data_IF_731305094754
#
_entry.id   IF_731305094754
#
_cell.length_a   1.000
_cell.length_b   1.000
_cell.length_c   1.000
_cell.angle_alpha   90.00
_cell.angle_beta   90.00
_cell.angle_gamma   90.00
#
_symmetry.space_group_name_H-M   'P 1'
#
loop_
_entity.id
_entity.type
_entity.pdbx_description
1 polymer ?
#
# COMPACT_ATOMS: atom_id res chain seq x y z
N UNK A 1 -7.65 1.51 2.27
CA UNK A 1 -6.15 0.63 2.43
C UNK A 1 -5.52 1.14 1.31
N UNK A 2 -5.49 1.39 0.48
CA UNK A 2 -4.56 1.58 -0.70
C UNK A 2 -3.31 3.11 -0.58
N UNK A 3 -3.43 4.08 0.17
CA UNK A 3 -3.29 5.09 -0.20
C UNK A 3 -1.67 4.99 0.33
N UNK A 4 -1.38 4.10 1.74
CA UNK A 4 0.53 4.11 1.79
C UNK A 4 0.86 3.59 0.76
N UNK A 5 0.41 2.55 0.08
CA UNK A 5 1.16 1.78 -1.09
C UNK A 5 1.26 2.58 -2.33
N UNK A 6 0.18 3.79 -2.27
CA UNK A 6 0.24 4.64 -3.15
C UNK A 6 1.46 5.42 -3.27
N UNK A 7 1.82 6.22 -1.78
CA UNK A 7 2.99 6.97 -2.09
C UNK A 7 4.49 6.63 -1.81
N UNK A 8 4.41 5.48 -1.45
CA UNK A 8 5.47 4.56 -1.65
C UNK A 8 5.90 4.42 -2.78
N UNK A 9 5.01 4.04 -4.02
CA UNK A 9 5.33 3.55 -4.92
C UNK A 9 5.76 5.46 -5.83
N UNK A 10 5.39 6.25 -5.33
CA UNK A 10 5.76 7.21 -6.20
C UNK A 10 7.33 7.57 -5.82
N UNK A 11 7.93 6.96 -4.85
CA UNK A 11 9.27 6.94 -4.83
C UNK A 11 10.22 6.29 -5.77
N UNK A 12 9.66 5.07 -6.29
CA UNK A 12 10.23 4.39 -7.21
C UNK A 12 10.56 5.52 -8.72
N UNK A 13 11.26 4.95 -9.14
CA UNK A 13 12.31 6.04 -10.10
C UNK A 13 12.29 5.58 -11.37
N UNK A 14 11.53 4.02 -11.88
CA UNK A 14 11.95 3.80 -13.49
C UNK A 14 10.47 3.45 -13.38
N UNK A 15 10.57 3.51 -15.21
CA UNK A 15 8.78 2.75 -15.41
C UNK A 15 9.47 1.28 -15.53
N UNK A 16 8.47 0.36 -14.92
CA UNK A 16 8.62 -0.63 -14.39
C UNK A 16 8.46 -1.39 -13.29
N UNK A 17 9.72 -0.41 -12.26
CA UNK A 17 9.58 -0.67 -10.58
C UNK A 17 8.42 -1.02 -10.09
N UNK A 18 8.60 -1.81 -9.36
CA UNK A 18 7.44 -2.10 -8.32
C UNK A 18 7.90 -2.17 -6.59
N UNK A 19 6.45 -1.96 -6.05
CA UNK A 19 6.82 -2.08 -4.50
C UNK A 19 5.71 -2.98 -4.33
N UNK A 20 6.14 -3.74 -3.34
CA UNK A 20 5.17 -4.55 -2.27
C UNK A 20 5.91 -4.37 -1.56
N UNK A 21 4.39 -4.23 -0.31
CA UNK A 21 4.59 -4.37 1.14
C UNK A 21 3.54 -5.51 1.42
N UNK A 22 4.17 -6.00 2.24
CA UNK A 22 3.11 -7.68 3.04
C UNK A 22 3.75 -7.53 4.63
N UNK A 23 2.67 -7.21 5.42
CA UNK A 23 2.64 -7.42 6.72
C UNK A 23 1.94 -8.78 6.84
N UNK A 24 2.22 -9.41 7.64
CA UNK A 24 2.19 -10.92 8.27
C UNK A 24 2.31 -10.99 9.28
N UNK A 25 0.81 -11.58 9.42
CA UNK A 25 0.83 -11.43 11.48
C UNK A 25 -0.37 -12.63 11.75
N UNK A 26 -0.02 -13.43 13.36
CA UNK A 26 -0.93 -14.32 14.20
C UNK A 26 -2.01 -13.75 14.22
N UNK A 27 -2.26 -12.18 14.23
CA UNK A 27 -4.16 -11.64 14.57
C UNK A 27 -4.89 -12.74 13.37
N UNK A 28 -6.10 -12.00 13.39
CA UNK A 28 -7.39 -12.51 12.92
C UNK A 28 -7.26 -11.89 11.44
N UNK A 29 -6.43 -10.75 11.56
CA UNK A 29 -6.63 -10.16 9.69
C UNK A 29 -5.15 -11.06 8.69
N UNK A 30 -4.25 -12.00 9.74
CA UNK A 30 -3.40 -12.54 8.83
C UNK A 30 -2.65 -12.15 8.63
N UNK A 31 -2.84 -11.33 6.98
CA UNK A 31 -2.16 -10.77 6.25
C UNK A 31 -2.67 -9.83 5.39
N UNK A 32 -2.24 -8.11 5.51
CA UNK A 32 -1.95 -7.78 4.34
C UNK A 32 -0.96 -7.10 3.21
N UNK A 33 -1.69 -7.45 2.34
CA UNK A 33 -0.54 -7.51 0.79
C UNK A 33 -0.85 -5.95 0.11
N UNK A 34 -0.05 -5.25 -0.07
CA UNK A 34 -0.23 -3.81 -1.18
C UNK A 34 1.04 -3.92 -2.36
N UNK A 35 0.45 -3.38 -3.43
CA UNK A 35 1.77 -3.33 -4.23
C UNK A 35 1.33 -1.88 -4.90
N UNK A 36 2.34 -1.45 -5.84
CA UNK A 36 2.25 -0.38 -5.93
C UNK A 36 3.53 -0.25 -7.10
N UNK A 37 2.85 0.52 -8.35
CA UNK A 37 4.37 0.88 -9.50
C UNK A 37 4.22 2.44 -9.29
N UNK A 38 5.72 2.66 -10.24
CA UNK A 38 6.04 3.85 -10.47
C UNK A 38 4.93 4.82 -11.14
N UNK A 39 3.94 3.90 -12.11
CA UNK A 39 2.70 4.35 -12.59
C UNK A 39 1.68 5.04 -12.27
N UNK A 40 1.82 4.99 -10.47
CA UNK A 40 0.61 5.48 -9.41
C UNK A 40 -0.17 4.57 -9.69
N UNK A 41 -0.45 3.20 -10.12
CA UNK A 41 -1.33 1.97 -9.88
C UNK A 41 -1.00 1.19 -8.31
N UNK A 42 -2.43 0.76 -8.40
CA UNK A 42 -2.34 0.24 -7.03
C UNK A 42 -2.79 -1.37 -6.78
N UNK A 43 -2.83 -1.91 -6.19
CA UNK A 43 -3.66 -2.78 -5.65
C UNK A 43 -3.64 -3.32 -4.21
N UNK A 44 -4.50 -3.90 -3.51
CA UNK A 44 -4.04 -4.91 -2.44
C UNK A 44 -5.22 -5.32 -1.77
N UNK A 45 -4.92 -6.27 -1.37
CA UNK A 45 -5.78 -7.20 -0.36
C UNK A 45 -5.72 -7.77 1.53
N UNK A 46 -6.75 -8.06 2.23
CA UNK A 46 -6.45 -8.31 3.20
C UNK A 46 -6.61 -10.23 3.43
N UNK A 47 -5.68 -10.98 3.93
CA UNK A 47 -6.29 -12.05 3.92
C UNK A 47 -7.67 -12.82 4.45
N UNK A 48 -8.03 -11.96 5.74
CA UNK A 48 -9.30 -12.23 6.17
C UNK A 48 -9.87 -11.04 6.67
N UNK A 49 -10.93 -10.16 5.85
CA UNK A 49 -11.26 -8.95 5.86
C UNK A 49 -12.57 -8.27 6.87
N UNK A 50 -12.67 -10.30 7.33
CA UNK A 50 -14.01 -9.90 8.53
C UNK A 50 -13.68 -10.07 9.66
N UNK A 51 -13.01 -8.79 10.07
CA UNK A 51 -12.28 -8.90 11.45
C UNK A 51 -13.25 -7.66 12.30
N UNK A 52 -13.80 -8.66 13.01
CA UNK A 52 -14.20 -7.40 14.12
C UNK A 52 -13.73 -7.21 15.94
N UNK A 53 -13.21 -6.48 15.73
CA UNK A 53 -12.49 -6.10 16.76
C UNK A 53 -12.79 -4.57 17.47
N UNK A 54 -12.88 -4.53 19.21
CA UNK A 54 -13.17 -3.55 19.94
C UNK A 54 -12.46 -2.32 19.37
N UNK A 55 -12.82 -0.85 19.23
CA UNK A 55 -12.25 0.02 19.07
C UNK A 55 -10.79 0.19 20.13
N UNK A 56 -10.22 0.94 19.67
CA UNK A 56 -9.22 1.16 20.68
C UNK A 56 -9.70 1.85 21.49
N UNK A 57 -8.72 2.68 22.39
CA UNK A 57 -9.14 3.52 23.44
C UNK A 57 -9.60 5.08 23.35
N UNK A 58 -8.86 5.12 22.07
CA UNK A 58 -8.63 6.40 21.20
C UNK A 58 -10.06 6.43 20.10
N UNK A 59 -10.88 5.54 20.17
CA UNK A 59 -11.83 5.79 19.36
C UNK A 59 -11.64 5.08 17.80
N UNK A 60 -10.52 4.56 17.49
CA UNK A 60 -9.74 3.91 16.06
C UNK A 60 -9.82 2.68 16.14
N UNK A 61 -9.71 2.31 14.89
CA UNK A 61 -9.61 0.82 14.25
C UNK A 61 -8.58 0.28 14.74
N UNK A 62 -8.74 -0.57 15.48
CA UNK A 62 -7.27 -2.00 16.54
C UNK A 62 -6.41 -2.54 15.20
N UNK A 63 -6.16 -1.50 14.30
CA UNK A 63 -5.20 -2.59 13.23
C UNK A 63 -4.04 -2.89 13.48
N UNK A 64 -3.19 -2.94 14.65
CA UNK A 64 -2.36 -3.65 15.52
C UNK A 64 -2.84 -4.89 15.94
N UNK A 65 -3.95 -4.53 16.97
CA UNK A 65 -4.50 -5.72 17.14
C UNK A 65 -5.31 -7.21 16.22
N UNK A 66 -5.17 -6.56 14.52
CA UNK A 66 -6.01 -7.27 14.18
C UNK A 66 -4.94 -7.98 13.48
N UNK A 67 -3.48 -7.47 13.21
CA UNK A 67 -2.40 -7.93 12.56
C UNK A 67 -1.43 -8.88 13.99
N UNK A 68 -1.25 -8.62 15.44
CA UNK A 68 -0.82 -9.40 15.76
C UNK A 68 0.68 -9.40 15.87
N UNK A 69 1.48 -10.60 16.32
CA UNK A 69 3.04 -10.54 16.60
C UNK A 69 3.37 -10.98 15.10
N UNK A 70 4.24 -10.72 14.61
CA UNK A 70 4.39 -10.45 13.15
C UNK A 70 5.50 -9.49 12.47
N UNK A 71 5.40 -10.08 11.27
CA UNK A 71 7.34 -9.40 10.41
C UNK A 71 6.21 -8.51 9.09
N UNK A 72 6.89 -7.56 8.25
CA UNK A 72 6.74 -6.55 7.16
C UNK A 72 7.45 -7.01 6.69
N UNK A 73 7.45 -7.35 5.28
CA UNK A 73 8.65 -7.68 4.79
C UNK A 73 8.17 -6.71 3.13
N UNK A 74 9.18 -5.74 2.94
CA UNK A 74 9.44 -4.68 1.76
C UNK A 74 9.95 -5.12 0.45
N UNK A 75 9.50 -5.79 -0.92
CA UNK A 75 9.76 -6.18 -2.01
C UNK A 75 9.83 -5.20 -2.87
N UNK A 76 10.79 -4.99 -3.11
CA UNK A 76 11.88 -3.80 -4.55
C UNK A 76 11.52 -4.39 -6.29
N UNK A 77 11.09 -4.87 -6.71
CA UNK A 77 11.35 -5.06 -7.95
C UNK A 77 11.82 -3.96 -8.91
N UNK A 78 12.94 -3.88 -9.15
CA UNK A 78 13.80 -2.76 -10.12
C UNK A 78 14.57 -3.41 -11.15
N UNK A 79 13.99 -4.15 -11.67
CA UNK A 79 14.03 -5.05 -13.02
C UNK A 79 15.52 -5.54 -12.71
N UNK A 80 16.15 -6.01 -11.66
CA UNK A 80 17.23 -6.19 -11.56
C UNK A 80 16.83 -8.22 -11.89
N UNK A 81 17.97 -8.94 -11.55
CA UNK A 81 17.99 -10.27 -11.55
C UNK A 81 16.91 -10.81 -10.45
N UNK A 82 17.17 -10.46 -9.43
CA UNK A 82 16.79 -10.42 -7.94
C UNK A 82 16.37 -9.04 -7.72
N UNK A 83 14.91 -9.14 -7.01
CA UNK A 83 14.19 -7.87 -6.39
C UNK A 83 14.98 -7.54 -5.11
N UNK A 84 15.12 -6.39 -4.82
CA UNK A 84 15.83 -6.63 -3.33
C UNK A 84 14.38 -6.82 -2.09
N UNK A 85 15.00 -7.21 -1.14
CA UNK A 85 14.15 -7.95 0.13
C UNK A 85 14.78 -7.44 1.43
N UNK A 86 13.57 -6.92 2.11
CA UNK A 86 14.08 -5.93 3.42
C UNK A 86 12.84 -6.65 4.42
N UNK A 87 12.78 -7.06 5.45
CA UNK A 87 11.86 -7.84 6.45
C UNK A 87 12.18 -7.34 7.58
N UNK A 88 11.40 -6.87 8.90
CA UNK A 88 11.59 -6.27 10.39
C UNK A 88 10.39 -6.96 11.10
N UNK A 89 10.64 -7.39 12.03
CA UNK A 89 9.42 -7.45 12.87
C UNK A 89 8.85 -6.36 12.96
N UNK A 90 7.03 -6.66 13.08
CA UNK A 90 6.24 -5.45 13.74
C UNK A 90 6.69 -4.76 14.99
N UNK A 91 6.50 -3.55 14.49
CA UNK A 91 7.13 -2.94 16.09
C UNK A 91 5.45 -2.50 17.23
N UNK A 92 4.26 -2.39 16.14
CA UNK A 92 2.57 -2.26 16.66
C UNK A 92 2.21 -2.91 16.07
N UNK A 93 2.11 -2.69 14.58
CA UNK A 93 1.30 -3.22 13.86
C UNK A 93 0.43 -2.51 13.15
N UNK A 94 0.63 -0.99 13.83
CA UNK A 94 0.21 0.06 13.02
C UNK A 94 1.21 0.48 12.03
N UNK A 95 0.50 0.71 10.95
CA UNK A 95 1.10 0.52 9.58
C UNK A 95 2.06 1.56 9.05
N UNK A 96 1.77 2.72 10.39
CA UNK A 96 2.72 4.16 9.86
C UNK A 96 4.15 4.27 10.63
N UNK A 97 3.70 3.25 11.54
CA UNK A 97 4.74 3.10 12.88
C UNK A 97 5.47 2.15 12.24
N UNK A 98 5.24 0.85 11.54
CA UNK A 98 6.22 0.17 11.04
C UNK A 98 7.08 0.67 9.92
N UNK A 99 5.98 1.07 8.94
CA UNK A 99 6.93 1.49 7.84
C UNK A 99 7.74 2.27 8.29
N UNK A 100 7.47 3.33 9.28
CA UNK A 100 8.88 4.33 9.68
C UNK A 100 10.14 3.54 10.16
N UNK A 101 9.56 2.13 11.16
CA UNK A 101 10.63 1.66 11.92
C UNK A 101 11.10 0.56 10.31
N UNK A 102 10.99 0.33 9.34
CA UNK A 102 11.77 -0.38 8.41
C UNK A 102 12.42 0.26 7.44
N UNK A 103 11.99 1.83 7.40
CA UNK A 103 12.79 2.91 6.92
C UNK A 103 14.22 3.26 7.47
N UNK A 104 13.67 3.17 9.11
CA UNK A 104 15.07 3.26 10.15
C UNK A 104 16.11 2.55 9.93
N UNK A 105 15.30 1.12 10.21
CA UNK A 105 16.12 -0.29 10.48
C UNK A 105 17.05 -0.69 9.54
N UNK A 106 16.18 -0.93 8.35
CA UNK A 106 16.58 -1.74 6.82
C UNK A 106 17.04 -0.40 5.77
N UNK A 107 16.84 0.71 5.37
CA UNK A 107 16.90 1.59 4.73
C UNK A 107 18.12 2.64 5.40
N UNK A 108 18.59 2.75 6.99
CA UNK A 108 18.88 3.74 7.23
C UNK A 108 18.83 5.07 6.91
N UNK A 109 17.45 5.44 6.78
CA UNK A 109 16.51 6.46 6.46
C UNK A 109 15.93 7.14 7.38
N UNK A 110 16.16 8.76 8.23
CA UNK A 110 14.88 8.77 8.72
C UNK A 110 14.01 9.74 7.96
N UNK A 111 12.91 9.13 8.55
CA UNK A 111 11.34 9.17 7.64
C UNK A 111 10.56 9.06 8.83
N UNK A 112 9.69 10.47 8.42
CA UNK A 112 8.79 10.50 9.15
C UNK A 112 6.90 9.77 8.05
N UNK A 113 6.55 8.99 8.85
CA UNK A 113 4.85 8.33 7.92
C UNK A 113 4.28 8.86 8.78
N UNK A 114 3.03 9.78 8.24
CA UNK A 114 1.79 9.85 8.65
C UNK A 114 0.51 9.36 7.71
N UNK A 115 -0.33 8.50 7.86
CA UNK A 115 -1.27 7.76 7.11
C UNK A 115 -2.97 7.81 8.16
N UNK A 116 -3.84 7.90 7.04
CA UNK A 116 -5.55 7.85 7.77
C UNK A 116 -6.21 8.10 6.87
N UNK A 117 -7.09 6.97 7.06
CA UNK A 117 -8.40 6.63 6.37
C UNK A 117 -9.49 6.64 7.75
N UNK A 118 -10.48 7.95 7.46
CA UNK A 118 -11.61 7.64 7.77
C UNK A 118 -13.12 7.30 7.48
N UNK A 119 -13.86 6.18 8.05
CA UNK A 119 -14.75 5.78 7.50
C UNK A 119 -16.00 6.14 7.82
N UNK A 120 -16.62 6.15 7.32
CA UNK A 120 -18.39 6.26 7.74
C UNK A 120 -19.30 4.64 8.54
N UNK A 121 -20.43 4.70 9.29
CA UNK A 121 -21.19 3.69 9.79
C UNK A 121 -21.39 2.85 8.89
N UNK A 122 -21.56 3.35 7.56
CA UNK A 122 -21.85 2.46 6.64
C UNK A 122 -20.57 1.69 5.80
N UNK A 123 -19.16 1.92 5.93
CA UNK A 123 -18.06 1.59 5.51
C UNK A 123 -17.69 2.50 4.34
N UNK A 124 -18.36 3.43 4.34
CA UNK A 124 -17.85 4.04 3.32
C UNK A 124 -16.67 4.94 3.43
N UNK A 125 -15.78 5.67 2.63
CA UNK A 125 -14.49 6.02 2.93
C UNK A 125 -14.86 7.77 2.97
N UNK A 126 -14.41 8.57 3.96
CA UNK A 126 -14.87 10.08 4.23
C UNK A 126 -13.83 10.94 3.92
N UNK A 127 -12.51 10.32 4.43
CA UNK A 127 -11.42 10.67 3.99
C UNK A 127 -9.76 10.31 4.11
N UNK A 128 -9.45 9.93 3.15
CA UNK A 128 -8.01 9.22 3.34
C UNK A 128 -6.82 9.85 2.42
N UNK A 129 -5.74 9.99 3.22
CA UNK A 129 -4.51 10.68 3.37
C UNK A 129 -3.47 9.88 3.92
N UNK A 130 -2.17 10.12 3.05
CA UNK A 130 -0.80 10.01 3.94
C UNK A 130 0.07 11.37 3.50
N UNK A 131 1.14 11.13 4.49
CA UNK A 131 2.52 11.70 3.99
C UNK A 131 3.58 10.92 4.33
N UNK A 132 4.81 11.13 3.67
CA UNK A 132 5.81 11.08 3.74
C UNK A 132 7.15 11.71 3.89
N UNK A 133 7.52 11.97 4.94
CA UNK A 133 8.95 13.29 5.19
C UNK A 133 9.82 12.22 5.37
N UNK A 134 10.92 12.29 4.25
CA UNK A 134 12.23 11.65 4.07
C UNK A 134 13.30 12.78 4.53
N UNK A 135 14.18 12.81 5.19
CA UNK A 135 15.31 13.76 5.57
C UNK A 135 16.79 13.15 4.52
N UNK A 136 17.20 14.33 3.79
CA UNK A 136 18.04 13.96 2.69
C UNK A 136 19.63 13.87 4.09
N UNK A 137 20.56 12.98 3.45
CA UNK A 137 21.98 13.19 3.94
C UNK A 137 22.34 15.01 3.68
N UNK A 138 23.04 15.27 4.96
CA UNK A 138 23.46 16.11 5.23
C UNK A 138 22.59 17.52 5.72
N UNK A 139 21.25 16.58 6.02
CA UNK A 139 20.03 18.11 6.47
C UNK A 139 20.70 18.68 7.20
N UNK A 140 20.37 20.10 7.50
CA UNK A 140 21.38 21.08 8.14
C UNK A 140 20.24 20.85 9.87
N UNK A 141 21.12 20.95 11.09
CA UNK A 141 20.55 20.87 12.36
C UNK A 141 19.58 21.59 12.46
N UNK A 142 19.60 23.23 12.11
CA UNK A 142 17.79 24.06 11.86
C UNK A 142 16.48 23.74 11.33
N UNK A 143 16.82 23.08 10.14
CA UNK A 143 16.21 22.17 9.39
C UNK A 143 15.07 21.34 9.91
N UNK A 144 16.57 20.37 11.02
CA UNK A 144 15.53 19.16 11.07
C UNK A 144 14.46 19.63 12.87
N UNK A 145 14.79 20.35 13.55
CA UNK A 145 14.36 20.91 14.39
C UNK A 145 13.45 21.58 14.53
N UNK A 146 13.49 22.42 12.89
CA UNK A 146 11.97 22.94 12.77
C UNK A 146 10.88 21.87 12.25
N UNK A 147 11.55 21.28 11.06
CA UNK A 147 10.52 20.03 11.03
C UNK A 147 9.88 18.94 12.07
N UNK A 148 11.11 18.93 13.30
CA UNK A 148 10.29 18.17 14.82
C UNK A 148 9.25 18.83 15.19
N UNK A 149 9.66 20.12 15.20
CA UNK A 149 8.64 21.39 16.17
C UNK A 149 7.47 21.16 15.34
N UNK A 150 7.19 21.11 14.02
CA UNK A 150 6.05 21.34 13.18
C UNK A 150 5.20 19.76 13.16
N UNK A 151 5.71 18.95 12.86
CA UNK A 151 5.20 17.20 12.74
C UNK A 151 4.20 17.11 14.53
N UNK A 152 5.10 17.84 15.26
CA UNK A 152 4.71 17.32 16.63
C UNK A 152 3.38 17.96 16.96
N UNK A 153 2.79 19.22 16.33
CA UNK A 153 2.12 20.10 16.36
C UNK A 153 1.01 19.96 15.00
N UNK A 154 1.19 18.56 13.99
CA UNK A 154 0.10 18.83 13.06
C UNK A 154 -0.86 17.81 13.67
N UNK A 155 -2.24 17.82 12.98
CA UNK A 155 -3.41 17.13 13.68
C UNK A 155 -3.61 16.19 12.54
N UNK A 156 -4.46 14.96 12.77
CA UNK A 156 -4.37 13.67 12.09
C UNK A 156 -4.31 13.99 10.63
N UNK A 157 -3.86 13.43 9.88
CA UNK A 157 -3.94 13.43 8.19
C UNK A 157 -4.97 13.55 7.79
N UNK A 158 -6.64 13.04 8.51
CA UNK A 158 -7.21 12.83 7.89
C UNK A 158 -8.09 14.19 8.42
N UNK A 159 -7.82 14.58 9.31
CA UNK A 159 -8.63 16.16 9.86
C UNK A 159 -8.01 17.03 8.39
N UNK A 160 -6.07 16.98 8.29
CA UNK A 160 -6.09 18.18 6.89
C UNK A 160 -6.89 17.56 5.88
N UNK A 161 -7.09 16.54 5.50
CA UNK A 161 -7.75 15.91 4.33
C UNK A 161 -9.28 16.97 3.99
N UNK A 162 -10.08 16.17 5.17
CA UNK A 162 -11.31 16.89 5.11
C UNK A 162 -11.03 18.44 5.13
N UNK A 163 -9.93 19.53 5.89
CA UNK A 163 -10.00 20.52 6.04
C UNK A 163 -9.48 21.66 4.23
N UNK A 164 -8.55 20.82 4.25
CA UNK A 164 -8.31 21.10 2.38
C UNK A 164 -9.82 21.09 1.70
N UNK A 165 -10.65 19.62 1.75
CA UNK A 165 -12.02 19.16 0.96
C UNK A 165 -12.73 20.06 1.40
N UNK A 166 -12.86 20.96 2.60
CA UNK A 166 -14.15 22.26 2.92
C UNK A 166 -13.59 23.58 2.51
N UNK A 167 -12.31 23.55 2.31
CA UNK A 167 -11.65 24.96 1.81
C UNK A 167 -11.26 25.19 0.64
N UNK A 168 -11.77 23.97 -0.32
CA UNK A 168 -11.75 23.57 -1.57
C UNK A 168 -12.65 23.64 -2.54
N UNK A 169 -13.70 23.66 -2.14
CA UNK A 169 -14.90 23.60 -2.33
C UNK A 169 -15.93 22.04 -2.59
N UNK A 170 -15.73 21.48 -1.23
CA UNK A 170 -15.79 19.94 -0.86
C UNK A 170 -15.82 18.99 -1.45
N UNK A 171 -16.68 18.18 -1.95
CA UNK A 171 -16.28 16.42 -2.78
C UNK A 171 -15.96 16.28 -4.19
N UNK A 172 -15.89 17.90 -4.49
CA UNK A 172 -16.54 18.23 -6.39
C UNK A 172 -14.28 19.15 -6.11
N UNK A 173 -13.72 19.32 -5.36
CA UNK A 173 -12.37 19.79 -4.85
C UNK A 173 -11.53 18.97 -5.95
N UNK A 174 -10.40 20.20 -6.71
CA UNK A 174 -9.70 19.58 -7.36
C UNK A 174 -8.89 19.09 -6.74
N UNK A 175 -7.84 17.53 -6.72
CA UNK A 175 -7.31 17.18 -5.84
C UNK A 175 -6.07 17.87 -6.23
N UNK A 176 -5.88 18.66 -7.16
CA UNK A 176 -4.45 19.18 -7.14
C UNK A 176 -4.59 20.95 -6.12
N UNK A 177 -5.91 21.19 -5.57
CA UNK A 177 -5.78 22.39 -4.69
C UNK A 177 -6.19 21.71 -3.52
N UNK A 178 -6.91 20.70 -3.37
CA UNK A 178 -6.58 19.63 -1.89
C UNK A 178 -5.17 19.89 -1.64
N UNK A 179 -4.21 19.30 -2.25
CA UNK A 179 -2.47 19.13 -1.96
C UNK A 179 -2.28 20.15 -1.73
N UNK A 180 -2.11 21.16 -2.51
CA UNK A 180 -1.41 22.69 -2.16
C UNK A 180 -2.04 23.08 -1.08
N UNK A 181 -3.39 23.35 -0.79
CA UNK A 181 -4.07 23.68 0.37
C UNK A 181 -3.13 23.07 1.59
N UNK A 182 -3.03 21.71 1.65
CA UNK A 182 -2.18 20.72 2.52
C UNK A 182 -1.20 21.09 2.93
N UNK A 183 -0.15 20.92 1.86
CA UNK A 183 1.34 21.43 1.71
C UNK A 183 1.53 22.37 2.17
N UNK A 184 0.38 23.84 1.88
CA UNK A 184 0.38 24.54 2.60
C UNK A 184 0.32 24.77 4.12
N UNK A 185 -1.08 24.29 4.80
CA UNK A 185 -1.03 23.95 6.09
C UNK A 185 -0.40 23.16 6.99
N UNK A 186 0.20 22.00 6.27
CA UNK A 186 1.82 21.40 6.77
C UNK A 186 3.08 22.07 7.08
N UNK A 187 3.33 22.76 6.04
CA UNK A 187 4.56 23.44 6.22
C UNK A 187 4.53 25.08 6.68
N UNK A 188 3.37 25.42 7.18
CA UNK A 188 2.91 26.97 7.70
C UNK A 188 4.05 26.61 9.52
N UNK A 189 4.88 28.13 8.92
CA UNK A 189 6.17 28.49 10.15
C UNK A 189 7.26 27.76 9.58
N UNK A 190 7.53 26.99 8.53
CA UNK A 190 8.95 26.42 8.11
C UNK A 190 9.43 27.99 8.03
N UNK A 191 10.97 27.98 8.42
CA UNK A 191 12.14 29.20 7.96
C UNK A 191 11.64 29.35 6.49
N UNK A 192 11.85 30.81 5.84
CA UNK A 192 11.71 31.04 4.37
C UNK A 192 12.69 30.02 3.67
N UNK A 193 14.05 29.70 3.98
CA UNK A 193 15.08 29.02 3.12
C UNK A 193 14.21 27.58 3.30
N UNK A 194 13.56 27.11 3.86
CA UNK A 194 12.81 25.60 3.93
C UNK A 194 11.53 25.53 3.21
N UNK A 195 10.89 26.55 2.88
CA UNK A 195 9.66 26.51 1.41
C UNK A 195 9.29 25.40 0.93
N UNK A 196 8.39 24.84 0.90
CA UNK A 196 7.92 23.68 -0.08
C UNK A 196 7.88 24.05 -0.90
N UNK A 197 8.33 23.35 -2.02
CA UNK A 197 8.47 23.30 -3.91
C UNK A 197 7.65 22.14 -4.23
N UNK A 198 6.13 22.47 -4.66
CA UNK A 198 5.84 21.45 -5.79
C UNK A 198 6.82 20.96 -7.00
N UNK A 199 7.46 19.76 -6.73
CA UNK A 199 8.18 18.87 -8.19
C UNK A 199 7.53 18.56 -8.85
N UNK A 200 6.36 17.69 -8.69
CA UNK A 200 5.78 16.51 -9.57
C UNK A 200 3.81 16.50 -9.32
N UNK A 201 3.21 16.33 -9.47
CA UNK A 201 1.73 15.86 -9.51
C UNK A 201 1.44 14.35 -10.18
N UNK A 202 0.86 13.60 -9.43
CA UNK A 202 0.69 12.14 -10.59
C UNK A 202 -0.74 11.35 -9.74
N UNK A 203 -1.10 11.27 -10.65
CA UNK A 203 -2.84 10.74 -10.76
C UNK A 203 -2.16 9.16 -10.16
N UNK A 204 -2.90 8.71 -9.24
CA UNK A 204 -3.11 7.53 -8.30
C UNK A 204 -3.97 6.79 -9.08
N UNK A 205 -4.08 5.32 -9.19
CA UNK A 205 -5.59 4.68 -9.10
C UNK A 205 -5.35 3.14 -8.80
N UNK A 206 -6.41 2.70 -8.87
CA UNK A 206 -6.50 1.36 -8.31
C UNK A 206 -6.47 1.05 -9.54
N UNK A 207 -5.80 -0.62 -9.76
CA UNK A 207 -5.70 -1.07 -10.59
C UNK A 207 -5.28 -2.77 -10.59
N UNK A 208 -5.55 -3.47 -11.29
CA UNK A 208 -5.41 -4.86 -10.89
C UNK A 208 -5.53 -5.67 -12.61
N UNK A 209 -4.39 -6.31 -12.92
CA UNK A 209 -3.32 -6.58 -13.98
C UNK A 209 -3.85 -7.77 -13.81
N UNK A 210 -4.76 -8.74 -13.11
CA UNK A 210 -5.44 -10.40 -13.81
C UNK A 210 -5.75 -10.22 -14.82
N UNK A 211 -5.57 -11.60 -15.52
CA UNK A 211 -6.00 -11.75 -16.86
C UNK A 211 -6.28 -13.36 -16.92
N UNK A 212 -6.65 -13.71 -17.68
CA UNK A 212 -6.73 -15.33 -17.97
C UNK A 212 -5.15 -15.69 -18.37
N UNK A 213 -4.88 -14.93 -19.29
CA UNK A 213 -3.08 -15.38 -19.39
C UNK A 213 -2.20 -15.76 -18.06
N UNK A 214 -2.60 -14.51 -17.56
CA UNK A 214 -1.60 -14.24 -16.26
C UNK A 214 -1.57 -15.43 -15.14
N UNK A 215 -3.50 -16.07 -15.13
CA UNK A 215 -3.48 -17.47 -14.52
C UNK A 215 -3.63 -18.19 -15.12
N UNK A 216 -3.43 -18.37 -16.33
CA UNK A 216 -2.51 -19.55 -16.84
C UNK A 216 -1.46 -19.99 -16.53
N UNK A 217 -0.47 -18.87 -16.59
CA UNK A 217 0.73 -19.18 -16.19
C UNK A 217 0.70 -19.66 -14.88
N UNK A 218 -0.03 -19.11 -13.88
CA UNK A 218 -0.05 -19.53 -12.67
C UNK A 218 -0.22 -21.23 -12.34
N UNK A 219 -1.11 -21.13 -13.25
CA UNK A 219 -1.98 -22.97 -13.50
C UNK A 219 -0.69 -24.05 -14.12
N UNK A 220 0.25 -23.36 -15.00
CA UNK A 220 1.63 -24.11 -15.35
C UNK A 220 2.70 -24.23 -13.95
N UNK A 221 2.40 -23.45 -13.26
CA UNK A 221 3.46 -23.70 -11.58
C UNK A 221 3.43 -24.77 -10.83
N UNK A 222 2.05 -24.96 -10.82
CA UNK A 222 1.69 -26.27 -10.02
C UNK A 222 2.01 -27.45 -10.44
N UNK A 223 2.42 -27.73 -11.60
CA UNK A 223 3.05 -29.29 -11.95
C UNK A 223 1.70 -29.89 -12.66
N UNK A 224 2.62 -30.50 -13.52
CA UNK A 224 1.61 -31.92 -14.57
C UNK A 224 1.03 -32.50 -13.72
N UNK A 225 1.38 -33.15 -13.02
CA UNK A 225 0.93 -34.17 -11.96
C UNK A 225 -1.16 -33.68 -11.35
N UNK A 226 -0.31 -32.20 -10.77
CA UNK A 226 -1.77 -31.73 -9.93
C UNK A 226 -2.50 -31.05 -11.07
N UNK A 227 -1.78 -30.38 -11.80
CA UNK A 227 -3.11 -30.13 -13.21
C UNK A 227 -3.88 -31.88 -13.44
N UNK A 228 -3.30 -32.46 -13.70
CA UNK A 228 -4.04 -33.73 -14.32
C UNK A 228 -4.74 -34.50 -13.45
N UNK A 229 -4.12 -34.62 -11.79
CA UNK A 229 -5.34 -34.57 -11.00
C UNK A 229 -6.80 -33.54 -10.79
N UNK A 230 -6.72 -32.04 -11.33
CA UNK A 230 -7.55 -31.28 -11.14
C UNK A 230 -8.98 -31.61 -12.56
N UNK A 231 -8.08 -31.85 -13.87
CA UNK A 231 -8.70 -32.22 -15.29
C UNK A 231 -9.45 -33.38 -14.48
N UNK A 232 -9.21 -34.78 -14.37
CA UNK A 232 -9.78 -36.30 -13.78
C UNK A 232 -10.62 -35.90 -12.74
N UNK A 233 -10.69 -35.08 -11.57
CA UNK A 233 -11.30 -35.11 -10.25
C UNK A 233 -12.39 -34.02 -10.52
N UNK A 234 -12.21 -32.72 -11.17
CA UNK A 234 -12.93 -31.29 -10.57
C UNK A 234 -13.38 -31.06 -12.73
N UNK A 235 -12.95 -31.58 -13.52
CA UNK A 235 -13.17 -31.27 -14.71
C UNK A 235 -13.30 -29.87 -15.32
N UNK A 236 -12.60 -28.89 -13.96
CA UNK A 236 -12.50 -27.16 -14.61
C UNK A 236 -12.23 -26.91 -13.30
N UNK A 237 -11.49 -25.67 -13.33
CA UNK A 237 -11.04 -24.89 -12.23
C UNK A 237 -11.36 -23.38 -12.54
N UNK A 238 -11.93 -22.95 -11.01
CA UNK A 238 -12.22 -21.56 -11.08
C UNK A 238 -11.36 -21.32 -10.59
N UNK A 239 -10.73 -20.11 -10.71
CA UNK A 239 -9.63 -19.27 -10.00
C UNK A 239 -9.85 -17.85 -9.93
N UNK A 240 -10.30 -17.58 -8.37
CA UNK A 240 -10.48 -16.01 -7.85
C UNK A 240 -9.04 -15.49 -7.57
N UNK A 241 -9.40 -14.08 -8.58
CA UNK A 241 -8.33 -12.83 -8.18
C UNK A 241 -8.39 -12.10 -6.61
N UNK A 242 -7.27 -12.49 -6.01
CA UNK A 242 -7.74 -12.01 -4.30
C UNK A 242 -7.83 -10.57 -4.16
N UNK A 243 -7.05 -10.06 -5.36
CA UNK A 243 -7.14 -8.32 -5.83
C UNK A 243 -8.69 -7.94 -5.87
N UNK A 244 -9.30 -8.15 -6.90
CA UNK A 244 -10.35 -7.90 -7.61
C UNK A 244 -11.41 -8.37 -7.36
N UNK A 245 -11.40 -9.77 -7.00
CA UNK A 245 -12.27 -10.70 -6.97
C UNK A 245 -12.97 -11.22 -8.32
N UNK A 246 -12.00 -11.07 -9.05
CA UNK A 246 -13.10 -11.41 -10.35
C UNK A 246 -12.88 -12.71 -10.36
N UNK A 247 -13.60 -13.77 -10.87
CA UNK A 247 -13.65 -15.12 -11.34
C UNK A 247 -13.51 -15.22 -12.72
N UNK A 248 -12.65 -16.67 -12.83
CA UNK A 248 -12.11 -16.94 -13.88
C UNK A 248 -12.39 -18.23 -13.66
N UNK A 249 -12.81 -19.32 -15.25
CA UNK A 249 -13.16 -20.12 -15.56
C UNK A 249 -12.71 -21.26 -16.51
N UNK A 250 -11.76 -22.32 -16.11
CA UNK A 250 -11.01 -22.78 -17.30
C UNK A 250 -11.82 -24.23 -17.16
N UNK A 251 -12.42 -24.19 -18.27
CA UNK A 251 -13.08 -25.80 -18.40
C UNK A 251 -11.82 -26.76 -18.88
N UNK A 252 -12.51 -28.09 -18.72
CA UNK A 252 -11.76 -29.20 -19.08
C UNK A 252 -10.96 -29.20 -20.25
N UNK A 253 -11.01 -28.61 -21.37
CA UNK A 253 -10.61 -28.45 -22.70
C UNK A 253 -9.49 -27.41 -23.05
N UNK A 254 -9.82 -26.22 -21.81
CA UNK A 254 -8.49 -25.26 -21.66
C UNK A 254 -7.26 -25.81 -20.46
N UNK A 255 -7.80 -26.58 -20.16
CA UNK A 255 -7.09 -27.18 -18.97
C UNK A 255 -6.41 -28.21 -19.91
N UNK A 256 -6.48 -29.05 -20.20
CA UNK A 256 -5.69 -30.00 -21.58
C UNK A 256 -5.02 -29.44 -22.43
N UNK A 257 -5.53 -28.48 -22.78
CA UNK A 257 -4.52 -27.35 -23.84
C UNK A 257 -3.29 -26.90 -22.96
N UNK A 258 -3.79 -26.33 -21.62
CA UNK A 258 -2.56 -25.88 -20.74
C UNK A 258 -1.33 -27.23 -20.39
N UNK A 259 -1.96 -28.42 -20.22
CA UNK A 259 -1.52 -29.23 -19.57
C UNK A 259 -0.35 -29.44 -21.35
N UNK A 260 -0.90 -29.60 -22.52
CA UNK A 260 -0.61 -30.04 -23.73
C UNK A 260 0.73 -28.81 -23.89
N UNK A 261 0.77 -27.56 -23.47
CA UNK A 261 1.89 -26.78 -23.44
C UNK A 261 3.06 -26.70 -22.83
N UNK A 262 2.81 -27.20 -21.49
CA UNK A 262 3.85 -27.65 -20.26
C UNK A 262 4.90 -28.65 -20.51
N UNK A 263 3.91 -29.51 -21.42
CA UNK A 263 5.36 -30.76 -22.30
C UNK A 263 5.78 -30.09 -23.32
N UNK A 264 5.93 -29.12 -23.76
CA UNK A 264 6.85 -28.60 -24.97
C UNK A 264 8.42 -27.99 -24.51
#
# INVERSE_FOLDING_TARGET
>A
MCIRDRILGLLLKNTGDKLTLLFKGDGPAKQILATATQAGEVKGYIANPDVELPLTEAGKLDVGGSLGIGELTVIKDLGLKEPYVGTIALVSGEIAEDLTAYYFISEQQNTAISLGVKIDTDYSVLAAGGMIIQMLPNAEEEAITALETMLAGLPPITTLVEEAMEACGGKDASQEKMLAHMLQAIFTGMPEDYQVRPLELRDLRWHCDCSEERLKKILMTIGEKDLTEIIEEDEGAELVCQFCCKKYYFDKAHLLRILAEMKK
#
